data_IF_105977644677
#
_entry.id   IF_105977644677
#
_cell.length_a   1.000
_cell.length_b   1.000
_cell.length_c   1.000
_cell.angle_alpha   90.00
_cell.angle_beta   90.00
_cell.angle_gamma   90.00
#
_symmetry.space_group_name_H-M   'P 1'
#
loop_
_entity.id
_entity.type
_entity.pdbx_description
1 polymer ?
2 non-polymer ?
3 water ?
#
# COMPACT_ATOMS: atom_id res chain seq x y z
N UNK A 4 4.81 -25.68 -16.50
CA UNK A 4 6.20 -25.27 -16.37
C UNK A 4 6.41 -23.82 -16.82
N UNK A 5 7.23 -23.10 -16.07
CA UNK A 5 7.48 -21.68 -16.31
C UNK A 5 8.62 -21.49 -17.30
N UNK A 6 8.47 -20.53 -18.22
CA UNK A 6 9.57 -20.17 -19.09
C UNK A 6 10.60 -19.34 -18.33
N UNK A 7 11.82 -19.25 -18.88
CA UNK A 7 12.83 -18.40 -18.26
C UNK A 7 12.37 -16.96 -18.21
N UNK A 8 11.69 -16.51 -19.26
CA UNK A 8 11.10 -15.17 -19.27
C UNK A 8 10.26 -14.94 -18.03
N UNK A 9 9.35 -15.88 -17.73
CA UNK A 9 8.50 -15.76 -16.55
C UNK A 9 9.28 -15.92 -15.25
N UNK A 10 10.39 -16.68 -15.27
CA UNK A 10 11.26 -16.77 -14.09
C UNK A 10 11.94 -15.44 -13.80
N UNK A 11 12.17 -14.63 -14.82
CA UNK A 11 12.79 -13.33 -14.57
C UNK A 11 11.85 -12.44 -13.75
N UNK A 12 10.54 -12.61 -13.92
CA UNK A 12 9.59 -11.95 -13.04
C UNK A 12 9.77 -12.41 -11.61
N UNK A 13 9.91 -13.73 -11.41
CA UNK A 13 10.19 -14.27 -10.09
C UNK A 13 11.39 -13.56 -9.46
N UNK A 14 12.44 -13.34 -10.27
CA UNK A 14 13.65 -12.70 -9.77
C UNK A 14 13.47 -11.20 -9.55
N UNK A 15 12.60 -10.55 -10.31
CA UNK A 15 12.53 -9.09 -10.31
C UNK A 15 11.28 -8.52 -9.65
N UNK A 16 10.38 -9.35 -9.14
CA UNK A 16 9.21 -8.82 -8.44
C UNK A 16 9.70 -7.98 -7.26
N UNK A 17 9.38 -6.68 -7.23
CA UNK A 17 9.93 -5.82 -6.18
C UNK A 17 9.38 -6.18 -4.80
N UNK A 18 10.10 -5.71 -3.78
CA UNK A 18 9.78 -6.03 -2.41
C UNK A 18 10.83 -6.94 -1.80
N UNK A 19 10.54 -7.35 -0.56
CA UNK A 19 11.46 -8.10 0.30
C UNK A 19 10.74 -9.34 0.80
N UNK A 20 10.97 -10.49 0.17
CA UNK A 20 9.98 -11.57 0.34
C UNK A 20 10.62 -12.96 0.34
N UNK A 21 9.79 -13.92 0.67
CA UNK A 21 10.26 -15.28 0.91
C UNK A 21 9.24 -16.06 1.73
N UNK A 22 9.69 -17.21 2.23
CA UNK A 22 8.84 -18.09 3.02
C UNK A 22 9.68 -18.90 4.01
N UNK A 23 9.03 -19.29 5.11
CA UNK A 23 9.63 -20.10 6.16
C UNK A 23 8.70 -21.29 6.42
N UNK A 24 9.24 -22.32 7.08
CA UNK A 24 8.43 -23.49 7.41
C UNK A 24 7.71 -23.29 8.74
N UNK A 25 7.16 -24.37 9.28
CA UNK A 25 6.34 -24.31 10.50
C UNK A 25 7.15 -23.90 11.74
N UNK A 26 8.47 -24.08 11.73
CA UNK A 26 9.33 -23.58 12.79
C UNK A 26 9.92 -22.22 12.47
N UNK A 27 9.39 -21.53 11.45
CA UNK A 27 9.95 -20.26 10.97
C UNK A 27 11.43 -20.39 10.63
N UNK A 28 11.79 -21.53 10.03
CA UNK A 28 13.10 -21.71 9.42
C UNK A 28 12.98 -21.33 7.96
N UNK A 29 13.90 -20.50 7.48
CA UNK A 29 13.81 -19.96 6.12
C UNK A 29 13.89 -21.07 5.07
N UNK A 30 12.97 -21.02 4.11
CA UNK A 30 12.95 -21.91 2.97
C UNK A 30 13.36 -21.19 1.70
N UNK A 31 12.96 -19.94 1.54
CA UNK A 31 13.44 -19.13 0.44
C UNK A 31 13.41 -17.66 0.86
N UNK A 32 14.36 -16.89 0.34
CA UNK A 32 14.30 -15.43 0.42
C UNK A 32 14.80 -14.85 -0.89
N UNK A 33 14.10 -13.83 -1.41
CA UNK A 33 14.54 -13.24 -2.65
C UNK A 33 15.80 -12.41 -2.41
N UNK A 34 16.46 -12.01 -3.50
CA UNK A 34 17.74 -11.34 -3.37
C UNK A 34 17.62 -10.04 -2.56
N UNK A 35 16.55 -9.29 -2.77
CA UNK A 35 16.39 -8.03 -2.05
C UNK A 35 16.37 -8.27 -0.54
N UNK A 36 15.64 -9.29 -0.07
CA UNK A 36 15.58 -9.52 1.36
C UNK A 36 16.95 -9.94 1.91
N UNK A 37 17.64 -10.83 1.19
CA UNK A 37 18.96 -11.27 1.64
C UNK A 37 19.96 -10.14 1.77
N UNK A 38 20.01 -9.25 0.77
CA UNK A 38 20.87 -8.09 0.88
C UNK A 38 20.47 -7.22 2.07
N UNK A 39 19.17 -6.92 2.20
CA UNK A 39 18.71 -6.11 3.33
C UNK A 39 19.25 -6.62 4.66
N UNK A 40 19.24 -7.94 4.83
CA UNK A 40 19.43 -8.64 6.09
C UNK A 40 20.91 -8.97 6.26
N UNK A 41 21.73 -8.47 5.34
CA UNK A 41 23.16 -8.48 5.48
C UNK A 41 23.92 -9.56 4.74
N UNK A 42 23.27 -10.34 3.88
CA UNK A 42 23.95 -11.43 3.20
C UNK A 42 24.28 -11.06 1.77
N UNK A 43 25.41 -11.56 1.28
CA UNK A 43 25.77 -11.30 -0.10
C UNK A 43 25.05 -12.23 -1.08
N UNK A 44 24.65 -13.42 -0.64
CA UNK A 44 23.85 -14.34 -1.43
C UNK A 44 22.65 -14.73 -0.60
N UNK A 45 21.44 -14.48 -1.11
CA UNK A 45 20.24 -14.75 -0.35
C UNK A 45 20.05 -16.23 -0.06
N UNK A 46 20.78 -17.10 -0.78
CA UNK A 46 20.75 -18.53 -0.49
C UNK A 46 21.22 -18.86 0.92
N UNK A 47 22.04 -18.00 1.52
CA UNK A 47 22.52 -18.29 2.87
C UNK A 47 21.44 -18.11 3.92
N UNK A 48 20.27 -17.57 3.58
CA UNK A 48 19.15 -17.53 4.53
C UNK A 48 18.60 -18.92 4.79
N UNK A 49 18.64 -19.78 3.77
CA UNK A 49 17.93 -21.05 3.81
C UNK A 49 18.50 -21.93 4.92
N UNK A 50 17.60 -22.48 5.75
CA UNK A 50 17.98 -23.33 6.85
C UNK A 50 18.20 -22.61 8.16
N UNK A 51 18.22 -21.28 8.15
CA UNK A 51 18.45 -20.52 9.36
C UNK A 51 17.15 -19.86 9.84
N UNK A 52 17.14 -19.51 11.12
CA UNK A 52 16.01 -18.80 11.69
C UNK A 52 16.30 -17.30 11.74
N UNK A 53 15.28 -16.55 12.12
CA UNK A 53 15.44 -15.10 12.28
C UNK A 53 16.50 -14.77 13.34
N UNK A 54 16.71 -15.65 14.33
CA UNK A 54 17.75 -15.40 15.34
C UNK A 54 19.16 -15.49 14.75
N UNK A 55 19.33 -16.06 13.55
CA UNK A 55 20.65 -16.42 13.06
C UNK A 55 21.13 -15.57 11.90
N UNK A 56 20.36 -14.59 11.49
CA UNK A 56 20.73 -13.65 10.45
C UNK A 56 21.69 -12.61 11.03
N UNK A 57 22.70 -12.18 10.26
CA UNK A 57 23.69 -11.23 10.81
C UNK A 57 23.18 -9.80 10.72
N UNK A 58 22.18 -9.52 11.56
CA UNK A 58 21.43 -8.31 11.41
C UNK A 58 20.73 -7.99 12.71
N UNK A 59 20.63 -6.72 13.11
CA UNK A 59 19.96 -6.37 14.36
C UNK A 59 18.48 -6.74 14.41
N UNK A 60 17.83 -6.98 13.25
CA UNK A 60 16.47 -7.51 13.24
C UNK A 60 16.33 -8.77 14.08
N UNK A 61 17.38 -9.59 14.15
CA UNK A 61 17.35 -10.80 14.97
C UNK A 61 17.05 -10.51 16.45
N UNK A 62 17.20 -9.27 16.91
CA UNK A 62 16.80 -8.96 18.27
C UNK A 62 15.29 -8.99 18.44
N UNK A 63 14.53 -8.91 17.36
CA UNK A 63 13.08 -9.08 17.39
C UNK A 63 12.64 -10.44 16.87
N UNK A 64 13.56 -11.40 16.79
CA UNK A 64 13.21 -12.70 16.23
C UNK A 64 12.06 -13.35 16.99
N UNK A 65 11.98 -13.14 18.32
CA UNK A 65 10.87 -13.70 19.07
C UNK A 65 9.53 -13.10 18.63
N UNK A 66 9.50 -11.81 18.30
CA UNK A 66 8.25 -11.23 17.81
C UNK A 66 7.88 -11.83 16.46
N UNK A 67 8.86 -11.91 15.54
CA UNK A 67 8.63 -12.52 14.23
C UNK A 67 8.00 -13.90 14.38
N UNK A 68 8.55 -14.72 15.29
CA UNK A 68 8.02 -16.08 15.42
C UNK A 68 6.59 -16.07 15.97
N UNK A 69 6.28 -15.18 16.90
CA UNK A 69 4.92 -15.13 17.42
C UNK A 69 3.94 -14.69 16.34
N UNK A 70 4.35 -13.75 15.50
CA UNK A 70 3.57 -13.39 14.32
C UNK A 70 3.35 -14.60 13.43
N UNK A 71 4.44 -15.26 13.03
CA UNK A 71 4.37 -16.45 12.20
C UNK A 71 3.41 -17.49 12.76
N UNK A 72 3.56 -17.81 14.06
CA UNK A 72 2.71 -18.84 14.62
C UNK A 72 1.24 -18.43 14.61
N UNK A 73 0.95 -17.13 14.69
CA UNK A 73 -0.43 -16.68 14.64
C UNK A 73 -1.05 -16.98 13.28
N UNK A 74 -0.36 -16.55 12.22
CA UNK A 74 -0.79 -16.86 10.86
C UNK A 74 -0.99 -18.37 10.69
N UNK A 75 -0.08 -19.16 11.25
CA UNK A 75 -0.14 -20.61 11.08
C UNK A 75 -1.34 -21.20 11.82
N UNK A 76 -1.50 -20.84 13.10
CA UNK A 76 -2.58 -21.44 13.89
C UNK A 76 -3.96 -20.92 13.50
N UNK A 77 -4.04 -19.72 12.91
CA UNK A 77 -5.34 -19.11 12.63
C UNK A 77 -5.69 -19.06 11.15
N UNK A 78 -4.69 -19.09 10.26
CA UNK A 78 -4.94 -18.90 8.85
C UNK A 78 -5.15 -17.45 8.43
N UNK A 79 -5.36 -16.54 9.37
CA UNK A 79 -5.49 -15.13 9.03
C UNK A 79 -4.16 -14.57 8.52
N UNK A 80 -4.25 -13.51 7.75
CA UNK A 80 -3.08 -12.77 7.32
C UNK A 80 -2.93 -11.53 8.19
N UNK A 81 -1.67 -11.11 8.39
CA UNK A 81 -1.41 -9.96 9.24
C UNK A 81 -0.54 -8.98 8.48
N UNK A 82 -0.55 -7.74 8.97
CA UNK A 82 0.30 -6.68 8.47
C UNK A 82 1.16 -6.20 9.63
N UNK A 83 2.47 -6.20 9.44
CA UNK A 83 3.39 -5.88 10.53
C UNK A 83 4.14 -4.60 10.20
N UNK A 84 4.13 -3.66 11.13
CA UNK A 84 5.02 -2.51 11.02
C UNK A 84 6.38 -2.90 11.60
N UNK A 85 7.41 -2.89 10.77
CA UNK A 85 8.74 -3.30 11.15
C UNK A 85 9.69 -2.11 11.01
N UNK A 86 10.36 -1.78 12.10
CA UNK A 86 11.25 -0.63 12.14
C UNK A 86 12.51 -1.07 12.88
N UNK A 87 13.65 -1.06 12.17
CA UNK A 87 14.87 -1.66 12.70
C UNK A 87 16.08 -0.97 12.12
N UNK A 88 17.17 -0.90 12.87
CA UNK A 88 18.48 -0.65 12.25
C UNK A 88 18.93 -1.90 11.54
N UNK A 89 19.63 -1.72 10.42
CA UNK A 89 20.02 -2.83 9.57
C UNK A 89 21.53 -2.86 9.34
N UNK A 90 22.07 -4.00 8.87
CA UNK A 90 23.55 -4.11 8.76
C UNK A 90 24.17 -3.06 7.86
N UNK A 91 23.39 -2.41 6.99
CA UNK A 91 23.94 -1.32 6.19
C UNK A 91 24.14 -0.04 6.98
N UNK A 92 23.76 -0.02 8.26
CA UNK A 92 23.98 1.13 9.11
C UNK A 92 22.86 2.15 9.09
N UNK A 93 21.78 1.88 8.36
CA UNK A 93 20.63 2.75 8.30
C UNK A 93 19.45 2.12 9.00
N UNK A 94 18.56 2.97 9.49
CA UNK A 94 17.25 2.54 9.90
C UNK A 94 16.36 2.39 8.67
N UNK A 95 15.55 1.32 8.67
CA UNK A 95 14.54 1.13 7.63
C UNK A 95 13.17 0.87 8.28
N UNK A 96 12.11 1.17 7.54
CA UNK A 96 10.75 0.88 7.98
C UNK A 96 9.99 0.16 6.89
N UNK A 97 9.28 -0.90 7.26
CA UNK A 97 8.52 -1.66 6.28
C UNK A 97 7.17 -2.02 6.87
N UNK A 98 6.21 -2.26 5.97
CA UNK A 98 5.06 -3.11 6.28
C UNK A 98 5.34 -4.47 5.67
N UNK A 99 5.40 -5.49 6.52
CA UNK A 99 5.56 -6.87 6.09
C UNK A 99 4.18 -7.52 6.17
N UNK A 100 3.68 -7.99 5.02
CA UNK A 100 2.51 -8.85 5.00
C UNK A 100 2.92 -10.29 5.30
N UNK A 101 2.16 -10.96 6.14
CA UNK A 101 2.41 -12.37 6.44
C UNK A 101 1.14 -13.16 6.21
N UNK A 102 1.25 -14.21 5.40
CA UNK A 102 0.14 -15.06 5.00
C UNK A 102 0.55 -16.51 5.13
N UNK A 103 -0.42 -17.42 5.28
CA UNK A 103 -0.07 -18.85 5.35
C UNK A 103 0.52 -19.33 4.04
N UNK A 104 1.50 -20.23 4.15
CA UNK A 104 2.05 -20.95 3.00
C UNK A 104 1.44 -22.34 2.98
N UNK A 105 0.74 -22.69 1.90
CA UNK A 105 0.00 -23.94 1.79
C UNK A 105 0.66 -24.88 0.79
N UNK A 106 0.48 -26.19 1.04
CA UNK A 106 1.04 -27.22 0.18
C UNK A 106 0.02 -27.61 -0.88
N UNK A 107 0.27 -28.71 -1.61
CA UNK A 107 -0.53 -29.02 -2.79
C UNK A 107 -1.94 -29.48 -2.45
N UNK A 108 -2.19 -30.00 -1.24
CA UNK A 108 -3.55 -30.34 -0.84
C UNK A 108 -4.15 -29.30 0.09
N UNK A 109 -3.52 -28.14 0.22
CA UNK A 109 -4.10 -27.00 0.90
C UNK A 109 -3.67 -26.78 2.33
N UNK A 110 -2.96 -27.71 2.96
CA UNK A 110 -2.67 -27.54 4.38
C UNK A 110 -1.49 -26.60 4.60
N UNK A 111 -1.54 -25.89 5.72
CA UNK A 111 -0.52 -24.90 6.06
C UNK A 111 0.81 -25.61 6.33
N UNK A 112 1.86 -25.17 5.63
CA UNK A 112 3.20 -25.72 5.80
C UNK A 112 4.22 -24.67 6.22
N UNK A 113 3.78 -23.44 6.45
CA UNK A 113 4.67 -22.36 6.86
C UNK A 113 4.01 -21.02 6.60
N UNK A 114 4.84 -20.01 6.43
CA UNK A 114 4.35 -18.66 6.19
C UNK A 114 5.07 -18.07 5.00
N UNK A 115 4.40 -17.10 4.39
CA UNK A 115 4.97 -16.25 3.36
C UNK A 115 5.07 -14.86 3.97
N UNK A 116 6.18 -14.18 3.71
CA UNK A 116 6.35 -12.79 4.13
C UNK A 116 6.63 -11.93 2.91
N UNK A 117 6.10 -10.71 2.92
CA UNK A 117 6.25 -9.81 1.78
C UNK A 117 6.34 -8.40 2.35
N UNK A 118 7.51 -7.78 2.20
CA UNK A 118 7.79 -6.49 2.80
C UNK A 118 7.90 -5.42 1.73
N UNK A 119 7.41 -4.22 2.09
CA UNK A 119 7.49 -3.03 1.26
C UNK A 119 8.13 -1.89 2.05
N UNK A 120 9.03 -1.17 1.39
CA UNK A 120 9.60 0.05 1.97
C UNK A 120 8.52 1.08 2.28
N UNK A 121 8.62 1.70 3.45
CA UNK A 121 7.85 2.90 3.76
C UNK A 121 8.69 4.11 3.35
N UNK A 122 8.31 4.73 2.23
CA UNK A 122 9.09 5.79 1.61
C UNK A 122 8.44 7.17 1.79
N UNK A 131 -4.42 19.58 8.32
CA UNK A 131 -5.42 20.11 9.24
C UNK A 131 -6.81 20.12 8.60
N UNK A 132 -7.09 19.08 7.80
CA UNK A 132 -8.41 18.89 7.22
C UNK A 132 -9.24 17.97 8.11
N UNK A 133 -10.55 18.21 8.11
CA UNK A 133 -11.50 17.52 8.98
C UNK A 133 -12.61 16.92 8.12
N UNK A 134 -13.04 15.70 8.47
CA UNK A 134 -14.14 15.06 7.77
C UNK A 134 -15.47 15.56 8.32
N UNK A 135 -16.37 15.96 7.42
CA UNK A 135 -17.73 16.39 7.74
C UNK A 135 -18.72 15.32 7.26
N UNK A 136 -20.01 15.57 7.53
CA UNK A 136 -21.05 14.62 7.18
C UNK A 136 -20.95 14.20 5.71
N UNK A 137 -21.05 15.17 4.81
CA UNK A 137 -20.60 15.01 3.42
C UNK A 137 -19.47 15.99 3.18
N UNK A 138 -18.37 15.50 2.63
CA UNK A 138 -17.24 16.35 2.31
C UNK A 138 -16.26 16.49 3.46
N UNK A 139 -15.40 17.50 3.34
CA UNK A 139 -14.41 17.84 4.35
C UNK A 139 -14.53 19.32 4.68
N UNK A 140 -13.72 19.79 5.63
CA UNK A 140 -13.79 21.20 6.04
C UNK A 140 -12.41 21.71 6.44
N UNK A 141 -12.27 23.03 6.36
CA UNK A 141 -11.06 23.79 6.73
C UNK A 141 -9.84 23.34 5.96
N UNK A 154 -3.13 22.82 19.21
CA UNK A 154 -2.88 21.38 19.34
C UNK A 154 -1.50 21.00 18.81
N UNK A 155 -0.55 20.85 19.72
CA UNK A 155 0.83 20.47 19.39
C UNK A 155 1.23 19.31 20.29
N UNK A 156 1.45 18.15 19.69
CA UNK A 156 1.67 16.92 20.45
C UNK A 156 3.14 16.68 20.71
N UNK A 157 3.43 16.11 21.87
CA UNK A 157 4.76 15.63 22.21
C UNK A 157 5.18 14.51 21.26
N UNK A 158 6.49 14.32 21.11
CA UNK A 158 7.03 13.12 20.48
C UNK A 158 6.40 11.87 21.08
N UNK A 159 6.50 11.71 22.41
CA UNK A 159 5.89 10.55 23.07
C UNK A 159 4.40 10.47 22.79
N UNK A 160 3.70 11.59 22.90
CA UNK A 160 2.25 11.61 22.67
C UNK A 160 1.90 11.13 21.26
N UNK A 161 2.59 11.69 20.25
CA UNK A 161 2.28 11.28 18.89
C UNK A 161 2.65 9.83 18.62
N UNK A 162 3.59 9.25 19.37
CA UNK A 162 3.88 7.83 19.21
C UNK A 162 2.74 6.97 19.76
N UNK A 163 2.26 7.31 20.97
CA UNK A 163 1.13 6.59 21.57
C UNK A 163 -0.11 6.71 20.70
N UNK A 164 -0.35 7.90 20.15
CA UNK A 164 -1.54 8.12 19.33
C UNK A 164 -1.50 7.24 18.08
N UNK A 165 -0.37 7.21 17.39
CA UNK A 165 -0.28 6.42 16.16
C UNK A 165 -0.61 4.96 16.42
N UNK A 166 -0.12 4.40 17.53
CA UNK A 166 -0.37 3.00 17.85
C UNK A 166 -1.81 2.77 18.27
N UNK A 167 -2.39 3.70 19.02
CA UNK A 167 -3.79 3.58 19.40
C UNK A 167 -4.70 3.59 18.17
N UNK A 168 -4.34 4.36 17.14
CA UNK A 168 -5.19 4.48 15.96
C UNK A 168 -5.22 3.18 15.16
N UNK A 169 -4.19 2.34 15.30
CA UNK A 169 -4.13 1.07 14.60
C UNK A 169 -4.50 -0.10 15.50
N UNK A 170 -5.32 0.17 16.52
CA UNK A 170 -5.94 -0.86 17.32
C UNK A 170 -5.13 -1.39 18.48
N UNK A 171 -4.01 -0.76 18.84
CA UNK A 171 -3.14 -1.32 19.87
C UNK A 171 -3.63 -0.94 21.26
N UNK A 172 -3.70 -1.94 22.15
CA UNK A 172 -4.14 -1.73 23.52
C UNK A 172 -2.97 -1.24 24.38
N UNK A 173 -3.25 -0.76 25.60
CA UNK A 173 -2.15 -0.18 26.41
C UNK A 173 -1.01 -1.15 26.73
N UNK A 174 -1.30 -2.41 27.03
CA UNK A 174 -0.21 -3.35 27.28
C UNK A 174 0.61 -3.60 26.02
N UNK A 175 -0.01 -3.52 24.85
CA UNK A 175 0.73 -3.57 23.59
C UNK A 175 1.69 -2.38 23.49
N UNK A 176 1.18 -1.18 23.75
CA UNK A 176 1.96 0.04 23.57
C UNK A 176 3.07 0.13 24.60
N UNK A 177 2.80 -0.33 25.82
CA UNK A 177 3.85 -0.36 26.84
C UNK A 177 5.02 -1.21 26.36
N UNK A 178 4.74 -2.37 25.77
CA UNK A 178 5.81 -3.27 25.32
C UNK A 178 6.60 -2.65 24.18
N UNK A 179 5.91 -2.10 23.18
CA UNK A 179 6.58 -1.55 22.00
C UNK A 179 7.50 -0.41 22.41
N UNK A 180 6.99 0.54 23.19
CA UNK A 180 7.74 1.75 23.53
C UNK A 180 8.69 1.54 24.70
N UNK A 181 8.56 0.43 25.42
CA UNK A 181 9.48 0.16 26.51
C UNK A 181 9.21 0.99 27.75
N UNK A 182 7.95 1.28 28.04
CA UNK A 182 7.54 2.02 29.22
C UNK A 182 6.50 1.21 29.96
N UNK A 183 6.10 1.69 31.14
CA UNK A 183 5.10 1.00 31.92
C UNK A 183 3.71 1.23 31.36
N UNK A 184 2.78 0.33 31.70
CA UNK A 184 1.39 0.49 31.28
C UNK A 184 0.81 1.77 31.86
N UNK A 185 1.11 2.05 33.13
CA UNK A 185 0.64 3.27 33.76
C UNK A 185 1.12 4.50 32.99
N UNK A 186 2.33 4.44 32.41
CA UNK A 186 2.84 5.58 31.65
C UNK A 186 2.08 5.77 30.34
N UNK A 187 1.70 4.67 29.67
CA UNK A 187 0.89 4.78 28.46
C UNK A 187 -0.43 5.46 28.78
N UNK A 188 -1.02 5.10 29.92
CA UNK A 188 -2.24 5.77 30.37
C UNK A 188 -2.00 7.25 30.61
N UNK A 189 -0.81 7.60 31.09
CA UNK A 189 -0.46 9.01 31.22
C UNK A 189 -0.59 9.75 29.91
N UNK A 190 0.11 9.28 28.87
CA UNK A 190 0.07 9.92 27.56
C UNK A 190 -1.32 9.83 26.93
N UNK A 191 -2.04 8.74 27.18
CA UNK A 191 -3.40 8.62 26.66
C UNK A 191 -4.31 9.69 27.24
N UNK A 192 -4.10 10.04 28.52
CA UNK A 192 -4.92 11.08 29.13
C UNK A 192 -4.63 12.45 28.51
N UNK A 193 -3.35 12.76 28.28
CA UNK A 193 -3.03 14.04 27.65
C UNK A 193 -3.67 14.14 26.27
N UNK A 194 -3.49 13.10 25.45
CA UNK A 194 -4.13 13.05 24.13
C UNK A 194 -5.62 13.31 24.23
N UNK A 195 -6.32 12.52 25.05
CA UNK A 195 -7.76 12.70 25.23
C UNK A 195 -8.09 14.15 25.55
N UNK A 196 -7.30 14.79 26.40
CA UNK A 196 -7.59 16.17 26.73
C UNK A 196 -7.13 17.13 25.64
N UNK A 197 -5.99 16.86 25.00
CA UNK A 197 -5.54 17.74 23.93
C UNK A 197 -6.54 17.79 22.77
N UNK A 198 -7.13 16.64 22.43
CA UNK A 198 -8.19 16.59 21.44
C UNK A 198 -9.55 16.97 22.01
N UNK A 199 -9.67 17.18 23.32
CA UNK A 199 -10.97 17.40 23.91
C UNK A 199 -11.92 16.24 23.77
N UNK A 200 -11.41 15.01 23.81
CA UNK A 200 -12.25 13.83 23.77
C UNK A 200 -12.62 13.41 25.18
N UNK A 201 -13.83 12.85 25.34
CA UNK A 201 -14.31 12.41 26.63
C UNK A 201 -14.17 10.90 26.84
N UNK A 202 -13.50 10.21 25.92
CA UNK A 202 -13.28 8.76 25.99
C UNK A 202 -12.29 8.40 24.90
N UNK A 203 -11.69 7.22 25.04
CA UNK A 203 -10.69 6.80 24.05
C UNK A 203 -11.33 6.59 22.68
N UNK A 204 -12.60 6.19 22.64
CA UNK A 204 -13.31 6.04 21.37
C UNK A 204 -13.37 7.36 20.60
N UNK A 205 -13.79 8.42 21.30
CA UNK A 205 -13.86 9.73 20.65
C UNK A 205 -12.48 10.23 20.24
N UNK A 206 -11.45 9.95 21.05
CA UNK A 206 -10.10 10.32 20.65
C UNK A 206 -9.74 9.70 19.30
N UNK A 207 -10.09 8.43 19.13
CA UNK A 207 -9.73 7.72 17.90
C UNK A 207 -10.46 8.34 16.71
N UNK A 208 -11.77 8.55 16.83
CA UNK A 208 -12.55 9.11 15.74
C UNK A 208 -12.06 10.51 15.38
N UNK A 209 -11.90 11.37 16.38
CA UNK A 209 -11.45 12.73 16.14
C UNK A 209 -10.09 12.74 15.43
N UNK A 210 -9.15 11.93 15.92
CA UNK A 210 -7.82 11.89 15.32
C UNK A 210 -7.87 11.37 13.89
N UNK A 211 -8.65 10.32 13.66
CA UNK A 211 -8.79 9.78 12.31
C UNK A 211 -9.39 10.82 11.39
N UNK A 212 -10.46 11.50 11.83
CA UNK A 212 -11.11 12.51 11.00
C UNK A 212 -10.20 13.67 10.66
N UNK A 213 -9.01 13.73 11.26
CA UNK A 213 -8.06 14.81 11.02
C UNK A 213 -6.78 14.33 10.36
N UNK A 214 -6.78 13.12 9.82
CA UNK A 214 -5.63 12.62 9.07
C UNK A 214 -4.52 12.03 9.89
N UNK A 215 -4.73 11.83 11.19
CA UNK A 215 -3.64 11.35 12.03
C UNK A 215 -3.22 9.92 11.70
N UNK A 216 -4.09 9.14 11.07
CA UNK A 216 -3.68 7.80 10.74
C UNK A 216 -2.69 7.71 9.58
N UNK A 217 -2.52 8.78 8.81
CA UNK A 217 -1.75 8.72 7.57
C UNK A 217 -0.31 9.17 7.74
N UNK A 218 0.17 9.35 8.97
CA UNK A 218 1.51 9.84 9.23
C UNK A 218 2.15 9.04 10.36
N UNK A 219 3.36 8.55 10.13
CA UNK A 219 4.14 7.84 11.13
C UNK A 219 5.02 8.86 11.85
N UNK A 220 4.92 8.99 13.18
CA UNK A 220 5.76 9.96 13.89
C UNK A 220 7.24 9.72 13.65
N UNK A 221 7.96 10.81 13.32
CA UNK A 221 9.35 10.69 12.88
C UNK A 221 10.23 10.09 13.97
N UNK A 222 9.91 10.32 15.25
CA UNK A 222 10.65 9.67 16.31
C UNK A 222 10.33 8.17 16.40
N UNK A 223 9.20 7.73 15.87
CA UNK A 223 8.93 6.29 15.88
C UNK A 223 9.84 5.56 14.91
N UNK A 224 10.34 6.24 13.88
CA UNK A 224 11.19 5.65 12.85
C UNK A 224 12.60 5.36 13.31
N UNK A 225 12.92 5.69 14.56
CA UNK A 225 14.21 5.35 15.17
C UNK A 225 14.01 4.59 16.48
N UNK A 226 12.89 3.89 16.62
CA UNK A 226 12.62 3.00 17.74
C UNK A 226 12.41 1.60 17.19
N UNK A 227 13.28 0.68 17.57
CA UNK A 227 13.21 -0.66 17.01
C UNK A 227 11.97 -1.39 17.54
N UNK A 228 11.13 -1.88 16.62
CA UNK A 228 9.86 -2.47 17.00
C UNK A 228 9.30 -3.34 15.86
N UNK A 229 8.42 -4.27 16.25
CA UNK A 229 7.73 -5.13 15.30
C UNK A 229 6.34 -5.38 15.89
N UNK A 230 5.34 -4.66 15.37
CA UNK A 230 3.99 -4.69 15.91
C UNK A 230 3.01 -4.91 14.76
N UNK A 231 2.07 -5.84 14.94
CA UNK A 231 0.99 -6.04 14.00
C UNK A 231 0.08 -4.82 14.04
N UNK A 232 -0.28 -4.31 12.87
CA UNK A 232 -1.21 -3.20 12.75
C UNK A 232 -2.58 -3.73 12.33
N UNK A 233 -3.63 -3.29 13.04
CA UNK A 233 -4.98 -3.63 12.59
C UNK A 233 -5.22 -3.10 11.19
N UNK A 234 -5.89 -3.89 10.37
CA UNK A 234 -6.07 -3.54 8.97
C UNK A 234 -7.50 -3.84 8.56
N UNK A 235 -8.10 -2.91 7.84
CA UNK A 235 -9.46 -3.06 7.36
C UNK A 235 -9.50 -2.60 5.91
N UNK A 236 -10.39 -3.22 5.14
CA UNK A 236 -10.64 -2.80 3.78
C UNK A 236 -11.26 -1.42 3.77
N UNK A 237 -11.08 -0.71 2.65
CA UNK A 237 -11.67 0.61 2.44
C UNK A 237 -12.57 0.52 1.21
N UNK A 238 -13.90 0.60 1.35
CA UNK A 238 -14.64 0.77 2.61
C UNK A 238 -14.85 -0.52 3.40
N UNK B 4 15.83 -21.79 -13.53
CA UNK B 4 15.28 -23.02 -12.97
C UNK B 4 14.77 -22.77 -11.55
N UNK B 5 13.68 -23.43 -11.18
CA UNK B 5 13.08 -23.28 -9.86
C UNK B 5 12.76 -24.63 -9.25
N UNK B 6 12.93 -24.71 -7.93
CA UNK B 6 12.56 -25.88 -7.15
C UNK B 6 11.05 -25.92 -6.94
N UNK B 7 10.55 -27.08 -6.49
CA UNK B 7 9.14 -27.23 -6.19
C UNK B 7 8.69 -26.22 -5.13
N UNK B 8 9.51 -25.96 -4.11
CA UNK B 8 9.12 -24.99 -3.08
C UNK B 8 9.11 -23.57 -3.62
N UNK B 9 10.05 -23.25 -4.52
CA UNK B 9 10.07 -21.92 -5.11
C UNK B 9 8.90 -21.73 -6.08
N UNK B 10 8.53 -22.79 -6.81
CA UNK B 10 7.34 -22.68 -7.68
C UNK B 10 6.09 -22.48 -6.83
N UNK B 11 5.95 -23.26 -5.76
CA UNK B 11 4.80 -23.11 -4.85
C UNK B 11 4.72 -21.70 -4.26
N UNK B 12 5.85 -21.16 -3.79
CA UNK B 12 5.84 -19.80 -3.26
C UNK B 12 5.45 -18.80 -4.34
N UNK B 13 6.03 -18.94 -5.54
CA UNK B 13 5.73 -18.04 -6.64
C UNK B 13 4.23 -17.96 -6.90
N UNK B 14 3.52 -19.07 -6.70
CA UNK B 14 2.09 -19.14 -6.98
C UNK B 14 1.23 -18.61 -5.84
N UNK B 15 1.79 -18.43 -4.65
CA UNK B 15 1.01 -17.98 -3.50
C UNK B 15 1.37 -16.57 -3.02
N UNK B 16 2.39 -15.92 -3.60
CA UNK B 16 2.79 -14.59 -3.15
C UNK B 16 1.57 -13.66 -3.20
N UNK B 17 1.37 -12.81 -2.19
CA UNK B 17 0.17 -11.97 -2.17
C UNK B 17 0.22 -10.87 -3.23
N UNK B 18 -0.89 -10.20 -3.36
CA UNK B 18 -1.03 -9.17 -4.37
C UNK B 18 -1.67 -9.69 -5.64
N UNK B 19 -1.91 -8.76 -6.55
CA UNK B 19 -2.40 -9.02 -7.90
C UNK B 19 -1.35 -8.47 -8.85
N UNK B 20 -0.59 -9.34 -9.50
CA UNK B 20 0.63 -8.91 -10.18
C UNK B 20 0.89 -9.74 -11.43
N UNK B 21 1.82 -9.23 -12.24
CA UNK B 21 2.32 -9.90 -13.43
C UNK B 21 3.24 -8.97 -14.17
N UNK B 22 3.59 -9.33 -15.40
CA UNK B 22 4.41 -8.45 -16.23
C UNK B 22 3.83 -8.33 -17.65
N UNK B 23 4.25 -7.28 -18.34
CA UNK B 23 3.86 -7.02 -19.71
C UNK B 23 5.07 -6.59 -20.53
N UNK B 24 5.00 -6.81 -21.84
CA UNK B 24 6.11 -6.52 -22.74
C UNK B 24 6.09 -5.04 -23.13
N UNK B 25 6.92 -4.66 -24.11
CA UNK B 25 7.00 -3.24 -24.45
C UNK B 25 5.69 -2.67 -25.00
N UNK B 26 4.81 -3.51 -25.56
CA UNK B 26 3.52 -3.05 -26.05
C UNK B 26 2.40 -3.31 -25.05
N UNK B 27 2.76 -3.60 -23.80
CA UNK B 27 1.83 -3.96 -22.73
C UNK B 27 0.96 -5.17 -23.08
N UNK B 28 1.54 -6.12 -23.83
CA UNK B 28 0.93 -7.43 -23.96
C UNK B 28 1.33 -8.27 -22.75
N UNK B 29 0.35 -8.88 -22.08
CA UNK B 29 0.65 -9.65 -20.88
C UNK B 29 1.56 -10.82 -21.18
N UNK B 30 2.62 -10.97 -20.38
CA UNK B 30 3.48 -12.13 -20.45
C UNK B 30 3.24 -13.09 -19.31
N UNK B 31 2.81 -12.58 -18.14
CA UNK B 31 2.44 -13.42 -17.02
C UNK B 31 1.48 -12.66 -16.11
N UNK B 32 0.56 -13.39 -15.48
CA UNK B 32 -0.30 -12.85 -14.44
C UNK B 32 -0.53 -13.94 -13.39
N UNK B 33 -0.44 -13.56 -12.11
CA UNK B 33 -0.66 -14.58 -11.08
C UNK B 33 -2.15 -14.96 -10.99
N UNK B 34 -2.43 -16.03 -10.25
CA UNK B 34 -3.82 -16.48 -10.12
C UNK B 34 -4.72 -15.39 -9.55
N UNK B 35 -4.23 -14.66 -8.54
CA UNK B 35 -5.08 -13.63 -7.94
C UNK B 35 -5.53 -12.61 -8.97
N UNK B 36 -4.62 -12.22 -9.88
CA UNK B 36 -5.01 -11.21 -10.86
C UNK B 36 -5.90 -11.81 -11.94
N UNK B 37 -5.64 -13.07 -12.31
CA UNK B 37 -6.55 -13.76 -13.22
C UNK B 37 -7.97 -13.75 -12.70
N UNK B 38 -8.16 -14.16 -11.44
CA UNK B 38 -9.50 -14.23 -10.87
C UNK B 38 -10.15 -12.86 -10.82
N UNK B 39 -9.43 -11.86 -10.29
CA UNK B 39 -9.94 -10.49 -10.25
C UNK B 39 -10.41 -10.01 -11.60
N UNK B 40 -9.66 -10.34 -12.66
CA UNK B 40 -9.93 -9.79 -13.98
C UNK B 40 -10.93 -10.62 -14.76
N UNK B 41 -11.45 -11.70 -14.18
CA UNK B 41 -12.44 -12.54 -14.85
C UNK B 41 -11.91 -13.74 -15.60
N UNK B 42 -10.61 -14.02 -15.54
CA UNK B 42 -9.98 -15.16 -16.22
C UNK B 42 -9.52 -16.15 -15.15
N UNK B 43 -10.39 -17.11 -14.80
CA UNK B 43 -10.05 -18.03 -13.71
C UNK B 43 -8.84 -18.91 -14.04
N UNK B 44 -8.58 -19.15 -15.32
CA UNK B 44 -7.32 -19.74 -15.78
C UNK B 44 -6.41 -18.58 -16.19
N UNK B 45 -5.41 -18.26 -15.35
CA UNK B 45 -4.74 -16.98 -15.49
C UNK B 45 -3.78 -16.94 -16.67
N UNK B 46 -3.30 -18.10 -17.12
CA UNK B 46 -2.55 -18.13 -18.37
C UNK B 46 -3.36 -17.62 -19.56
N UNK B 47 -4.70 -17.58 -19.46
CA UNK B 47 -5.50 -16.92 -20.51
C UNK B 47 -5.21 -15.43 -20.64
N UNK B 48 -4.60 -14.82 -19.61
CA UNK B 48 -4.17 -13.44 -19.74
C UNK B 48 -3.09 -13.29 -20.80
N UNK B 49 -2.29 -14.33 -21.01
CA UNK B 49 -1.04 -14.18 -21.73
C UNK B 49 -1.33 -13.90 -23.19
N UNK B 50 -0.67 -12.88 -23.74
CA UNK B 50 -0.86 -12.51 -25.10
C UNK B 50 -2.02 -11.56 -25.33
N UNK B 51 -2.80 -11.25 -24.31
CA UNK B 51 -3.84 -10.22 -24.39
C UNK B 51 -3.27 -8.87 -23.96
N UNK B 52 -3.94 -7.80 -24.39
CA UNK B 52 -3.70 -6.47 -23.83
C UNK B 52 -4.81 -6.14 -22.84
N UNK B 53 -4.66 -4.99 -22.16
CA UNK B 53 -5.70 -4.54 -21.23
C UNK B 53 -7.02 -4.30 -21.95
N UNK B 54 -6.97 -3.99 -23.24
CA UNK B 54 -8.20 -3.80 -24.01
C UNK B 54 -8.99 -5.09 -24.16
N UNK B 55 -8.38 -6.25 -23.90
CA UNK B 55 -8.97 -7.54 -24.30
C UNK B 55 -9.30 -8.43 -23.11
N UNK B 56 -9.21 -7.90 -21.88
CA UNK B 56 -9.61 -8.63 -20.69
C UNK B 56 -11.14 -8.60 -20.53
N UNK B 57 -11.72 -9.65 -19.93
CA UNK B 57 -13.19 -9.73 -19.83
C UNK B 57 -13.74 -8.91 -18.66
N UNK B 58 -13.45 -7.61 -18.67
CA UNK B 58 -13.57 -6.78 -17.45
C UNK B 58 -13.88 -5.33 -17.77
N UNK B 59 -14.77 -4.69 -17.00
CA UNK B 59 -15.04 -3.24 -17.23
C UNK B 59 -13.78 -2.37 -17.08
N UNK B 60 -12.72 -2.90 -16.47
CA UNK B 60 -11.46 -2.15 -16.38
C UNK B 60 -10.95 -1.75 -17.75
N UNK B 61 -11.36 -2.45 -18.81
CA UNK B 61 -10.81 -2.16 -20.13
C UNK B 61 -11.13 -0.76 -20.61
N UNK B 62 -12.19 -0.14 -20.08
CA UNK B 62 -12.50 1.25 -20.43
C UNK B 62 -11.33 2.18 -20.15
N UNK B 63 -10.44 1.80 -19.22
CA UNK B 63 -9.28 2.60 -18.87
C UNK B 63 -7.98 2.01 -19.42
N UNK B 64 -8.08 1.09 -20.38
CA UNK B 64 -6.89 0.44 -20.92
C UNK B 64 -5.94 1.45 -21.57
N UNK B 65 -6.48 2.47 -22.22
CA UNK B 65 -5.60 3.48 -22.80
C UNK B 65 -4.78 4.16 -21.71
N UNK B 66 -5.40 4.41 -20.55
CA UNK B 66 -4.67 5.04 -19.46
C UNK B 66 -3.64 4.08 -18.85
N UNK B 67 -4.01 2.81 -18.64
CA UNK B 67 -3.03 1.81 -18.22
C UNK B 67 -1.79 1.82 -19.13
N UNK B 68 -2.01 1.91 -20.44
CA UNK B 68 -0.89 1.84 -21.38
C UNK B 68 -0.08 3.13 -21.41
N UNK B 69 -0.69 4.26 -21.06
CA UNK B 69 0.11 5.48 -20.96
C UNK B 69 0.98 5.44 -19.72
N UNK B 70 0.49 4.83 -18.65
CA UNK B 70 1.31 4.63 -17.46
C UNK B 70 2.46 3.67 -17.75
N UNK B 71 2.18 2.56 -18.43
CA UNK B 71 3.23 1.60 -18.79
C UNK B 71 4.31 2.26 -19.64
N UNK B 72 3.91 3.02 -20.65
CA UNK B 72 4.88 3.67 -21.52
C UNK B 72 5.73 4.68 -20.75
N UNK B 73 5.13 5.38 -19.78
CA UNK B 73 5.91 6.29 -18.94
C UNK B 73 7.01 5.54 -18.20
N UNK B 74 6.66 4.43 -17.54
CA UNK B 74 7.64 3.63 -16.82
C UNK B 74 8.74 3.17 -17.78
N UNK B 75 8.36 2.74 -18.98
CA UNK B 75 9.32 2.24 -19.97
C UNK B 75 10.26 3.36 -20.41
N UNK B 76 9.70 4.53 -20.73
CA UNK B 76 10.48 5.61 -21.30
C UNK B 76 11.39 6.29 -20.28
N UNK B 77 10.94 6.40 -19.02
CA UNK B 77 11.66 7.16 -18.01
C UNK B 77 12.49 6.29 -17.08
N UNK B 78 12.12 5.02 -16.90
CA UNK B 78 12.78 4.21 -15.92
C UNK B 78 12.29 4.43 -14.51
N UNK B 79 11.25 5.24 -14.34
CA UNK B 79 10.69 5.50 -13.02
C UNK B 79 9.68 4.43 -12.64
N UNK B 80 9.44 4.33 -11.35
CA UNK B 80 8.33 3.55 -10.81
C UNK B 80 7.19 4.52 -10.49
N UNK B 81 5.96 4.10 -10.75
CA UNK B 81 4.81 4.91 -10.39
C UNK B 81 3.86 4.11 -9.52
N UNK B 82 3.15 4.83 -8.66
CA UNK B 82 2.03 4.26 -7.91
C UNK B 82 0.73 4.84 -8.45
N UNK B 83 -0.25 3.97 -8.68
CA UNK B 83 -1.52 4.37 -9.29
C UNK B 83 -2.65 4.03 -8.33
N UNK B 84 -3.56 4.97 -8.14
CA UNK B 84 -4.84 4.68 -7.50
C UNK B 84 -5.82 4.22 -8.58
N UNK B 85 -6.32 2.99 -8.43
CA UNK B 85 -7.16 2.33 -9.42
C UNK B 85 -8.47 1.96 -8.74
N UNK B 86 -9.58 2.50 -9.24
CA UNK B 86 -10.92 2.17 -8.79
C UNK B 86 -11.75 1.80 -10.00
N UNK B 87 -12.32 0.59 -10.01
CA UNK B 87 -13.01 0.07 -11.19
C UNK B 87 -14.13 -0.88 -10.78
N UNK B 88 -15.15 -1.03 -11.62
CA UNK B 88 -16.04 -2.18 -11.47
C UNK B 88 -15.38 -3.42 -12.05
N UNK B 89 -15.67 -4.57 -11.45
CA UNK B 89 -15.00 -5.81 -11.82
C UNK B 89 -16.00 -6.89 -12.17
N UNK B 90 -15.58 -7.91 -12.93
CA UNK B 90 -16.53 -8.94 -13.38
C UNK B 90 -17.29 -9.65 -12.27
N UNK B 91 -16.84 -9.59 -11.02
CA UNK B 91 -17.65 -10.14 -9.94
C UNK B 91 -18.84 -9.26 -9.58
N UNK B 92 -19.00 -8.10 -10.22
CA UNK B 92 -20.15 -7.25 -9.97
C UNK B 92 -19.98 -6.26 -8.84
N UNK B 93 -18.73 -5.99 -8.43
CA UNK B 93 -18.44 -5.09 -7.33
C UNK B 93 -17.39 -4.07 -7.76
N UNK B 94 -17.36 -2.96 -7.02
CA UNK B 94 -16.26 -2.01 -7.15
C UNK B 94 -15.10 -2.46 -6.28
N UNK B 95 -13.89 -2.35 -6.83
CA UNK B 95 -12.67 -2.58 -6.07
C UNK B 95 -11.72 -1.40 -6.27
N UNK B 96 -11.07 -1.01 -5.18
CA UNK B 96 -10.01 -0.01 -5.20
C UNK B 96 -8.68 -0.69 -4.86
N UNK B 97 -7.62 -0.27 -5.55
CA UNK B 97 -6.30 -0.85 -5.42
C UNK B 97 -5.27 0.24 -5.55
N UNK B 98 -4.08 -0.02 -5.01
CA UNK B 98 -2.88 0.68 -5.43
C UNK B 98 -2.09 -0.25 -6.34
N UNK B 99 -1.78 0.21 -7.54
CA UNK B 99 -0.94 -0.53 -8.47
C UNK B 99 0.40 0.18 -8.61
N UNK B 100 1.47 -0.55 -8.32
CA UNK B 100 2.83 -0.09 -8.54
C UNK B 100 3.37 -0.67 -9.84
N UNK B 101 4.00 0.17 -10.65
CA UNK B 101 4.51 -0.25 -11.94
C UNK B 101 6.00 0.04 -12.00
N UNK B 102 6.78 -0.98 -12.33
CA UNK B 102 8.23 -1.00 -12.30
C UNK B 102 8.75 -1.45 -13.65
N UNK B 103 9.89 -0.90 -14.11
CA UNK B 103 10.49 -1.40 -15.34
C UNK B 103 10.85 -2.87 -15.20
N UNK B 104 10.62 -3.62 -16.28
CA UNK B 104 11.02 -5.01 -16.39
C UNK B 104 12.23 -5.08 -17.32
N UNK B 105 13.31 -5.74 -16.88
CA UNK B 105 14.60 -5.68 -17.55
C UNK B 105 15.08 -7.07 -17.95
N UNK B 106 15.78 -7.14 -19.09
CA UNK B 106 16.24 -8.41 -19.65
C UNK B 106 17.57 -8.83 -19.01
N UNK B 107 18.18 -9.88 -19.57
CA UNK B 107 19.44 -10.39 -19.03
C UNK B 107 20.55 -9.35 -19.06
N UNK B 108 20.48 -8.39 -19.99
CA UNK B 108 21.53 -7.39 -20.11
C UNK B 108 21.11 -6.03 -19.57
N UNK B 109 19.98 -5.94 -18.85
CA UNK B 109 19.65 -4.78 -18.07
C UNK B 109 18.69 -3.79 -18.73
N UNK B 110 18.55 -3.84 -20.06
CA UNK B 110 17.65 -2.90 -20.73
C UNK B 110 16.20 -3.29 -20.52
N UNK B 111 15.32 -2.29 -20.57
CA UNK B 111 13.90 -2.49 -20.27
C UNK B 111 13.24 -3.23 -21.43
N UNK B 112 12.46 -4.26 -21.10
CA UNK B 112 11.68 -5.03 -22.08
C UNK B 112 10.19 -4.98 -21.80
N UNK B 113 9.76 -4.20 -20.82
CA UNK B 113 8.36 -4.12 -20.47
C UNK B 113 8.20 -3.59 -19.05
N UNK B 114 7.07 -3.93 -18.44
CA UNK B 114 6.74 -3.46 -17.10
C UNK B 114 6.27 -4.61 -16.23
N UNK B 115 6.56 -4.47 -14.93
CA UNK B 115 6.01 -5.29 -13.86
C UNK B 115 4.93 -4.47 -13.15
N UNK B 116 3.79 -5.09 -12.88
CA UNK B 116 2.71 -4.44 -12.16
C UNK B 116 2.38 -5.25 -10.92
N UNK B 117 2.11 -4.54 -9.83
CA UNK B 117 1.82 -5.16 -8.52
C UNK B 117 0.73 -4.36 -7.84
N UNK B 118 -0.42 -4.98 -7.63
CA UNK B 118 -1.58 -4.32 -7.04
C UNK B 118 -1.87 -4.81 -5.63
N UNK B 119 -2.28 -3.88 -4.77
CA UNK B 119 -2.72 -4.16 -3.41
C UNK B 119 -4.16 -3.71 -3.25
N UNK B 120 -4.96 -4.51 -2.55
CA UNK B 120 -6.27 -4.03 -2.13
C UNK B 120 -6.10 -2.75 -1.33
N UNK B 121 -6.99 -1.79 -1.55
CA UNK B 121 -6.97 -0.57 -0.75
C UNK B 121 -7.37 -0.94 0.68
N UNK B 122 -6.42 -0.80 1.61
CA UNK B 122 -6.65 -1.05 3.01
C UNK B 122 -5.96 0.03 3.84
N UNK B 123 -6.28 0.04 5.14
CA UNK B 123 -5.66 0.98 6.08
C UNK B 123 -4.15 1.09 5.88
N UNK B 124 -3.45 -0.05 5.94
CA UNK B 124 -2.00 0.01 5.80
C UNK B 124 -1.60 0.40 4.38
N UNK B 125 -2.39 -0.02 3.39
CA UNK B 125 -2.09 0.30 1.99
C UNK B 125 -2.14 1.80 1.73
N UNK B 126 -3.15 2.52 2.25
CA UNK B 126 -3.21 3.97 2.04
C UNK B 126 -2.09 4.65 2.83
N UNK B 127 -1.76 4.12 4.00
CA UNK B 127 -0.64 4.66 4.77
C UNK B 127 0.63 4.68 3.95
N UNK B 128 0.89 3.58 3.22
CA UNK B 128 2.10 3.47 2.40
C UNK B 128 2.20 4.60 1.38
N UNK B 129 1.06 5.07 0.87
CA UNK B 129 1.06 6.16 -0.11
C UNK B 129 0.71 7.50 0.53
N UNK B 130 0.60 7.55 1.87
CA UNK B 130 0.42 8.81 2.58
C UNK B 130 -0.88 9.52 2.35
N UNK B 131 -1.96 8.79 2.08
CA UNK B 131 -3.29 9.36 1.92
C UNK B 131 -4.23 8.77 2.97
N UNK B 132 -5.37 9.41 3.16
CA UNK B 132 -6.38 8.90 4.08
C UNK B 132 -7.76 9.15 3.50
N UNK B 133 -8.73 8.34 3.95
CA UNK B 133 -10.10 8.37 3.45
C UNK B 133 -11.06 8.60 4.62
N UNK B 134 -12.12 9.36 4.38
CA UNK B 134 -13.01 9.87 5.43
C UNK B 134 -14.10 8.89 5.85
N UNK B 135 -13.85 7.58 5.79
CA UNK B 135 -14.77 6.59 6.38
C UNK B 135 -16.19 6.68 5.81
N UNK B 153 -14.66 28.95 8.45
CA UNK B 153 -14.72 27.56 8.03
C UNK B 153 -14.81 27.41 6.51
N UNK B 154 -13.81 26.77 5.91
CA UNK B 154 -13.84 26.46 4.47
C UNK B 154 -14.45 25.08 4.28
N UNK B 155 -15.63 25.03 3.67
CA UNK B 155 -16.40 23.80 3.53
C UNK B 155 -16.50 23.41 2.06
N UNK B 156 -16.28 22.12 1.77
CA UNK B 156 -16.37 21.58 0.43
C UNK B 156 -17.44 20.50 0.37
N UNK B 157 -18.29 20.55 -0.66
CA UNK B 157 -19.29 19.53 -0.85
C UNK B 157 -18.64 18.24 -1.35
N UNK B 158 -19.44 17.18 -1.44
CA UNK B 158 -18.94 15.90 -1.95
C UNK B 158 -18.43 16.04 -3.37
N UNK B 159 -19.18 16.72 -4.23
CA UNK B 159 -18.81 16.82 -5.63
C UNK B 159 -17.64 17.77 -5.83
N UNK B 160 -17.59 18.85 -5.05
CA UNK B 160 -16.47 19.78 -5.14
C UNK B 160 -15.15 19.11 -4.75
N UNK B 161 -15.16 18.31 -3.69
CA UNK B 161 -13.93 17.64 -3.28
C UNK B 161 -13.46 16.65 -4.34
N UNK B 162 -14.41 15.99 -5.01
CA UNK B 162 -14.05 15.09 -6.10
C UNK B 162 -13.36 15.86 -7.23
N UNK B 163 -13.96 16.97 -7.67
CA UNK B 163 -13.34 17.79 -8.70
C UNK B 163 -11.95 18.24 -8.26
N UNK B 164 -11.86 18.82 -7.05
CA UNK B 164 -10.59 19.33 -6.55
C UNK B 164 -9.51 18.26 -6.55
N UNK B 165 -9.86 17.04 -6.10
CA UNK B 165 -8.91 15.94 -6.11
C UNK B 165 -8.43 15.64 -7.53
N UNK B 166 -9.36 15.48 -8.48
CA UNK B 166 -8.99 15.19 -9.85
C UNK B 166 -8.18 16.33 -10.46
N UNK B 167 -8.45 17.55 -10.03
CA UNK B 167 -7.64 18.68 -10.46
C UNK B 167 -6.22 18.59 -9.92
N UNK B 168 -6.08 18.20 -8.64
CA UNK B 168 -4.75 18.14 -8.04
C UNK B 168 -3.84 17.14 -8.76
N UNK B 169 -4.43 16.08 -9.31
CA UNK B 169 -3.68 15.01 -9.95
C UNK B 169 -3.74 15.08 -11.47
N UNK B 170 -3.94 16.27 -12.03
CA UNK B 170 -3.70 16.51 -13.43
C UNK B 170 -4.84 16.23 -14.39
N UNK B 171 -6.03 15.89 -13.90
CA UNK B 171 -7.14 15.52 -14.79
C UNK B 171 -7.76 16.77 -15.41
N UNK B 172 -7.93 16.74 -16.74
CA UNK B 172 -8.58 17.79 -17.50
C UNK B 172 -10.10 17.77 -17.30
N UNK B 173 -10.79 18.86 -17.64
CA UNK B 173 -12.24 18.90 -17.38
C UNK B 173 -13.04 17.79 -18.07
N UNK B 174 -12.70 17.43 -19.31
CA UNK B 174 -13.43 16.35 -19.96
C UNK B 174 -13.18 15.00 -19.30
N UNK B 175 -11.97 14.79 -18.76
CA UNK B 175 -11.71 13.57 -18.00
C UNK B 175 -12.52 13.56 -16.71
N UNK B 176 -12.55 14.68 -16.00
CA UNK B 176 -13.35 14.80 -14.78
C UNK B 176 -14.82 14.52 -15.07
N UNK B 177 -15.33 15.06 -16.18
CA UNK B 177 -16.71 14.80 -16.57
C UNK B 177 -16.97 13.31 -16.71
N UNK B 178 -16.03 12.59 -17.33
CA UNK B 178 -16.18 11.16 -17.56
C UNK B 178 -16.20 10.39 -16.23
N UNK B 179 -15.34 10.77 -15.29
CA UNK B 179 -15.30 10.09 -14.00
C UNK B 179 -16.62 10.29 -13.26
N UNK B 180 -17.12 11.52 -13.25
CA UNK B 180 -18.30 11.86 -12.46
C UNK B 180 -19.61 11.68 -13.23
N UNK B 181 -19.56 11.25 -14.49
CA UNK B 181 -20.77 11.03 -15.25
C UNK B 181 -21.57 12.28 -15.57
N UNK B 182 -20.90 13.42 -15.76
CA UNK B 182 -21.59 14.69 -16.00
C UNK B 182 -20.94 15.40 -17.18
N UNK B 183 -21.34 16.64 -17.44
CA UNK B 183 -20.86 17.42 -18.57
C UNK B 183 -19.74 18.36 -18.14
N UNK B 184 -18.95 18.78 -19.12
CA UNK B 184 -17.85 19.71 -18.86
C UNK B 184 -18.36 20.99 -18.25
N UNK B 185 -19.49 21.50 -18.73
CA UNK B 185 -20.06 22.73 -18.17
C UNK B 185 -20.36 22.58 -16.69
N UNK B 186 -21.02 21.47 -16.32
CA UNK B 186 -21.18 21.14 -14.90
C UNK B 186 -19.84 21.20 -14.17
N UNK B 187 -18.82 20.57 -14.75
CA UNK B 187 -17.50 20.52 -14.11
C UNK B 187 -16.92 21.92 -14.00
N UNK B 188 -17.03 22.73 -15.05
CA UNK B 188 -16.62 24.13 -14.96
C UNK B 188 -17.34 24.83 -13.81
N UNK B 189 -18.62 24.51 -13.60
CA UNK B 189 -19.35 25.09 -12.49
C UNK B 189 -18.69 24.84 -11.16
N UNK B 190 -18.42 23.57 -10.84
CA UNK B 190 -17.80 23.24 -9.57
C UNK B 190 -16.43 23.88 -9.44
N UNK B 191 -15.69 23.95 -10.55
CA UNK B 191 -14.34 24.49 -10.51
C UNK B 191 -14.32 25.96 -10.11
N UNK B 192 -15.33 26.73 -10.54
CA UNK B 192 -15.43 28.11 -10.13
C UNK B 192 -15.90 28.24 -8.68
N UNK B 193 -16.76 27.33 -8.22
CA UNK B 193 -17.16 27.33 -6.82
C UNK B 193 -15.97 27.10 -5.90
N UNK B 194 -15.02 26.26 -6.32
CA UNK B 194 -13.81 26.04 -5.54
C UNK B 194 -12.84 27.21 -5.64
N UNK B 195 -12.77 27.87 -6.80
CA UNK B 195 -11.86 28.99 -6.95
C UNK B 195 -12.26 30.16 -6.06
N UNK B 196 -13.57 30.38 -5.88
CA UNK B 196 -14.00 31.44 -4.99
C UNK B 196 -13.95 31.01 -3.53
N UNK B 197 -14.22 29.74 -3.23
CA UNK B 197 -14.16 29.28 -1.85
C UNK B 197 -12.76 29.34 -1.29
N UNK B 198 -11.75 29.00 -2.10
CA UNK B 198 -10.36 29.12 -1.69
C UNK B 198 -9.81 30.53 -1.87
N UNK B 199 -10.55 31.41 -2.53
CA UNK B 199 -10.04 32.74 -2.83
C UNK B 199 -9.02 32.80 -3.94
N UNK B 200 -8.82 31.71 -4.67
CA UNK B 200 -7.85 31.68 -5.74
C UNK B 200 -8.40 32.35 -6.99
N UNK B 201 -7.48 32.85 -7.81
CA UNK B 201 -7.86 33.58 -9.01
C UNK B 201 -7.78 32.74 -10.28
N UNK B 202 -7.09 31.60 -10.23
CA UNK B 202 -6.98 30.72 -11.39
C UNK B 202 -6.87 29.28 -10.91
N UNK B 203 -7.00 28.35 -11.86
CA UNK B 203 -6.79 26.94 -11.53
C UNK B 203 -5.40 26.71 -10.95
N UNK B 204 -4.39 27.41 -11.48
CA UNK B 204 -3.04 27.31 -10.95
C UNK B 204 -2.99 27.62 -9.45
N UNK B 205 -3.43 28.82 -9.07
CA UNK B 205 -3.38 29.22 -7.67
C UNK B 205 -4.28 28.34 -6.80
N UNK B 206 -5.38 27.83 -7.37
CA UNK B 206 -6.28 26.95 -6.62
C UNK B 206 -5.58 25.66 -6.23
N UNK B 207 -4.95 25.00 -7.20
CA UNK B 207 -4.14 23.82 -6.89
C UNK B 207 -3.10 24.16 -5.83
N UNK B 208 -2.46 25.31 -5.98
CA UNK B 208 -1.38 25.67 -5.05
C UNK B 208 -1.92 25.88 -3.64
N UNK B 209 -3.03 26.59 -3.51
CA UNK B 209 -3.62 26.82 -2.19
C UNK B 209 -4.12 25.54 -1.55
N UNK B 210 -4.81 24.68 -2.33
CA UNK B 210 -5.29 23.43 -1.76
C UNK B 210 -4.15 22.53 -1.33
N UNK B 211 -3.07 22.49 -2.13
CA UNK B 211 -1.89 21.74 -1.73
C UNK B 211 -1.24 22.36 -0.50
N UNK B 212 -1.17 23.70 -0.47
CA UNK B 212 -0.59 24.39 0.68
C UNK B 212 -1.36 24.09 1.96
N UNK B 213 -2.65 23.79 1.86
CA UNK B 213 -3.47 23.46 3.01
C UNK B 213 -3.53 21.97 3.30
N UNK B 214 -2.76 21.16 2.58
CA UNK B 214 -2.70 19.74 2.87
C UNK B 214 -3.80 18.91 2.27
N UNK B 215 -4.40 19.37 1.17
CA UNK B 215 -5.37 18.53 0.48
C UNK B 215 -4.70 17.43 -0.34
N UNK B 216 -3.38 17.46 -0.49
CA UNK B 216 -2.64 16.46 -1.25
C UNK B 216 -2.58 15.08 -0.63
N UNK B 217 -3.17 14.89 0.55
CA UNK B 217 -3.21 13.58 1.19
C UNK B 217 -4.63 13.06 1.35
N UNK B 218 -5.63 13.71 0.76
CA UNK B 218 -7.02 13.31 0.91
C UNK B 218 -7.47 12.59 -0.35
N UNK B 219 -8.17 11.46 -0.15
CA UNK B 219 -8.94 10.81 -1.20
C UNK B 219 -10.41 10.90 -0.81
N UNK B 220 -11.21 11.69 -1.50
CA UNK B 220 -12.63 11.80 -1.12
C UNK B 220 -13.34 10.45 -1.20
N UNK B 221 -14.09 10.14 -0.12
CA UNK B 221 -14.63 8.80 0.08
C UNK B 221 -15.63 8.41 -1.00
N UNK B 222 -16.30 9.40 -1.62
CA UNK B 222 -17.24 9.09 -2.70
C UNK B 222 -16.55 8.67 -4.01
N UNK B 223 -15.24 8.87 -4.16
CA UNK B 223 -14.57 8.38 -5.37
C UNK B 223 -14.42 6.87 -5.38
N UNK B 224 -14.68 6.20 -4.26
CA UNK B 224 -14.48 4.75 -4.25
C UNK B 224 -15.52 4.02 -5.08
N UNK B 225 -16.52 4.71 -5.62
CA UNK B 225 -17.48 4.09 -6.53
C UNK B 225 -17.55 4.84 -7.87
N UNK B 226 -16.47 5.49 -8.26
CA UNK B 226 -16.33 6.09 -9.60
C UNK B 226 -15.10 5.49 -10.26
N UNK B 227 -15.17 5.27 -11.57
CA UNK B 227 -14.08 4.59 -12.27
C UNK B 227 -12.96 5.58 -12.59
N UNK B 228 -11.74 5.27 -12.13
CA UNK B 228 -10.60 6.15 -12.38
C UNK B 228 -9.29 5.40 -12.21
N UNK B 229 -8.29 5.83 -12.97
CA UNK B 229 -6.91 5.39 -12.82
C UNK B 229 -6.09 6.66 -12.72
N UNK B 230 -5.47 6.89 -11.56
CA UNK B 230 -4.82 8.15 -11.26
C UNK B 230 -3.44 7.87 -10.66
N UNK B 231 -2.41 8.46 -11.25
CA UNK B 231 -1.05 8.32 -10.72
C UNK B 231 -0.91 9.23 -9.50
N UNK B 232 -0.58 8.62 -8.35
CA UNK B 232 -0.36 9.32 -7.09
C UNK B 232 1.07 9.81 -6.92
N UNK B 233 2.05 8.94 -7.18
CA UNK B 233 3.44 9.35 -7.05
C UNK B 233 4.27 8.73 -8.17
N UNK B 234 5.42 9.35 -8.38
CA UNK B 234 6.36 9.00 -9.45
C UNK B 234 7.76 9.08 -8.86
N UNK B 235 8.50 7.96 -8.89
CA UNK B 235 9.73 7.82 -8.11
C UNK B 235 10.91 7.44 -9.00
N UNK B 236 12.02 8.15 -8.84
CA UNK B 236 13.30 7.70 -9.39
C UNK B 236 13.83 6.54 -8.55
N UNK B 237 14.53 5.61 -9.20
CA UNK B 237 15.18 4.53 -8.47
C UNK B 237 16.67 4.47 -8.81
X LIG C 1 10.73 -8.79 9.74
X LIG C 1 11.84 -8.95 8.87
X LIG C 1 11.14 -11.14 8.47
X LIG C 1 10.18 -10.94 9.45
X LIG C 1 12.83 -7.84 8.63
X LIG C 1 11.27 -12.43 7.72
X LIG C 1 9.85 -9.80 10.00
X LIG C 1 12.02 -10.16 8.27
X LIG C 1 9.51 -12.04 9.81
X LIG D 1 -5.07 -1.83 -13.43
X LIG D 1 -5.46 -3.19 -13.66
X LIG D 1 -3.39 -3.57 -14.75
X LIG D 1 -3.22 -2.16 -14.78
X LIG D 1 -6.72 -3.72 -13.05
X LIG D 1 -2.41 -4.51 -15.37
X LIG D 1 -4.00 -1.24 -14.07
X LIG D 1 -4.58 -4.03 -14.30
X LIG D 1 -2.24 -1.72 -15.60
#
# INVERSE_FOLDING_TARGET
MPNHLTLEQISLFKQLPGYWGCKDLNSVFVYANQAYGELIGLKRAEDCIGRTDFEMPSPTAACAAEFQQQDRYVIETGHSVKVLDIHPYPDGHWHAHIFTKTPWRDSQGKIQGTIFFGQDLTDTAILEVGHWVCRATGLSTSTTFKSVADRDTLKLTARESEVLFLLLYGKKPQHIARVMGISIKTVEGYEAKLRSKFGALSKDQLIDLALDRGFGSVIPKTLLRKQLSVVLSDHTIPKKVDVVAQ
MPNHLTLEQISLFKQLPGYWGCKDLNSVFVYANQAYGELIGLKRAEDCIGRTDFEMPSPTAACAAEFQQQDRYVIETGHSVKVLDIHPYPDGHWHAHIFTKTPWRDSQGKIQGTIFFGQDLTDTAILEVGHWVCRATGLSTSTTFKSVADRDTLKLTARESEVLFLLLYGKKPQHIARVMGISIKTVEGYEAKLRSKFGALSKDQLIDLALDRGFGSVIPKTLLRKQLSVVLSDHTIPKKVDVVAQ
QOS CAB CAC CAE CAF CAG CAH NAA NAD OAI
QOS CAB CAC CAE CAF CAG CAH NAA NAD OAI
#
